data_IF_601201896594
#
_entry.id   IF_601201896594
#
_cell.length_a   1.000
_cell.length_b   1.000
_cell.length_c   1.000
_cell.angle_alpha   90.00
_cell.angle_beta   90.00
_cell.angle_gamma   90.00
#
_symmetry.space_group_name_H-M   'P 1'
#
loop_
_entity.id
_entity.type
_entity.pdbx_description
1 polymer ?
#
# COMPACT_ATOMS: atom_id res chain seq x y z
N UNK A 1 -15.23 -30.94 32.67
CA UNK A 1 -16.40 -29.65 32.56
C UNK A 1 -15.95 -28.43 33.03
N UNK A 2 -14.54 -28.29 33.66
CA UNK A 2 -14.18 -26.84 33.51
C UNK A 2 -13.34 -25.87 32.18
N UNK A 3 -12.87 -27.08 31.10
CA UNK A 3 -12.42 -26.47 29.91
C UNK A 3 -13.76 -25.34 29.09
N UNK A 4 -15.02 -25.86 29.03
CA UNK A 4 -16.35 -25.20 28.29
C UNK A 4 -16.31 -23.94 29.25
N UNK A 5 -16.10 -23.40 29.85
CA UNK A 5 -16.53 -22.06 30.40
C UNK A 5 -14.79 -21.15 30.37
N UNK A 6 -13.86 -21.95 30.29
CA UNK A 6 -12.90 -20.63 30.31
C UNK A 6 -12.92 -20.16 28.13
N UNK A 7 -13.46 -21.13 27.67
CA UNK A 7 -13.47 -21.19 25.93
C UNK A 7 -14.35 -19.98 25.80
N UNK A 8 -15.60 -19.75 26.15
CA UNK A 8 -15.91 -18.16 25.95
C UNK A 8 -15.31 -16.94 26.34
N UNK A 9 -14.63 -17.18 27.97
CA UNK A 9 -13.95 -16.42 28.56
C UNK A 9 -12.65 -16.05 27.72
N UNK A 10 -11.89 -16.94 27.07
CA UNK A 10 -10.75 -15.99 26.14
C UNK A 10 -11.22 -15.40 25.24
N UNK A 11 -12.46 -15.70 24.12
CA UNK A 11 -12.92 -15.72 22.79
C UNK A 11 -13.53 -13.90 23.86
N UNK A 12 -13.86 -14.08 24.58
CA UNK A 12 -14.09 -12.30 25.22
C UNK A 12 -13.23 -11.66 25.35
N UNK A 13 -11.79 -11.91 25.70
CA UNK A 13 -10.88 -11.08 25.89
C UNK A 13 -10.26 -10.83 25.00
N UNK A 14 -10.25 -11.66 23.78
CA UNK A 14 -10.12 -11.70 22.25
C UNK A 14 -10.87 -10.24 21.62
N UNK A 15 -12.10 -10.25 22.15
CA UNK A 15 -12.78 -9.33 21.30
C UNK A 15 -12.55 -8.27 21.73
N UNK A 16 -12.22 -7.87 23.41
CA UNK A 16 -12.01 -6.61 23.74
C UNK A 16 -11.16 -6.25 22.98
N UNK A 17 -9.82 -6.83 22.20
CA UNK A 17 -8.98 -5.78 21.83
C UNK A 17 -8.83 -5.20 20.65
N UNK A 18 -8.95 -3.59 21.12
CA UNK A 18 -9.02 -2.56 19.52
C UNK A 18 -8.24 -3.29 18.97
N UNK A 19 -8.90 -3.26 17.31
CA UNK A 19 -8.27 -3.57 15.91
C UNK A 19 -7.58 -2.11 15.30
N UNK A 20 -6.69 -2.43 15.43
CA UNK A 20 -6.11 -0.89 14.83
C UNK A 20 -5.88 -0.95 13.00
N UNK A 21 -6.26 -0.14 11.94
CA UNK A 21 -6.58 -0.10 10.97
C UNK A 21 -5.10 0.13 10.43
N UNK A 22 -5.22 0.18 8.69
CA UNK A 22 -3.94 0.18 8.15
C UNK A 22 -3.46 1.31 8.36
N UNK A 23 -2.30 2.46 8.38
CA UNK A 23 -1.83 3.49 8.33
C UNK A 23 -0.40 3.57 7.06
N UNK A 24 -0.21 2.65 6.69
CA UNK A 24 0.64 2.34 5.93
C UNK A 24 0.62 1.47 5.34
N UNK A 25 0.86 1.64 3.17
CA UNK A 25 0.97 0.59 2.36
C UNK A 25 2.14 0.53 2.15
N UNK A 26 3.12 -0.55 1.64
CA UNK A 26 3.99 -0.50 0.91
C UNK A 26 3.69 -1.19 -0.12
N UNK A 27 4.10 -0.72 -1.66
CA UNK A 27 3.01 -1.08 -2.99
C UNK A 27 4.02 -1.80 -3.66
N UNK A 28 4.16 -2.27 -4.38
CA UNK A 28 5.24 -2.71 -5.94
C UNK A 28 4.04 -2.99 -7.18
N UNK A 29 4.53 -2.67 -8.54
CA UNK A 29 3.48 -3.01 -9.54
C UNK A 29 4.30 -4.03 -10.56
N UNK A 30 3.07 -5.07 -10.50
CA UNK A 30 3.65 -6.70 -11.32
C UNK A 30 3.61 -5.78 -13.01
N UNK A 31 3.13 -4.58 -13.42
CA UNK A 31 3.47 -4.56 -14.63
C UNK A 31 4.56 -3.78 -15.22
N UNK A 32 5.04 -3.31 -14.04
CA UNK A 32 6.70 -2.59 -14.30
C UNK A 32 7.71 -4.00 -14.06
N UNK A 33 7.30 -4.61 -12.95
CA UNK A 33 8.03 -6.05 -12.86
C UNK A 33 8.29 -6.73 -13.81
N UNK A 34 7.34 -7.25 -14.79
CA UNK A 34 7.13 -7.71 -15.76
C UNK A 34 8.63 -6.99 -17.26
N UNK A 35 8.32 -5.33 -17.15
CA UNK A 35 9.39 -4.82 -17.77
C UNK A 35 10.69 -4.85 -17.23
N UNK A 36 11.08 -5.46 -16.51
CA UNK A 36 12.32 -5.49 -15.60
C UNK A 36 12.93 -4.22 -14.98
N UNK A 37 11.43 -3.09 -14.36
CA UNK A 37 11.75 -1.79 -13.85
C UNK A 37 11.77 -2.22 -12.57
N UNK A 38 12.60 -1.65 -11.73
CA UNK A 38 12.17 -1.69 -10.23
C UNK A 38 11.36 -0.25 -9.76
N UNK A 39 10.31 -1.09 -8.81
CA UNK A 39 9.16 -0.16 -8.52
C UNK A 39 8.97 -0.34 -7.25
N UNK A 40 8.77 0.93 -6.22
CA UNK A 40 8.40 1.21 -5.04
C UNK A 40 7.51 2.04 -4.60
N UNK A 41 6.31 1.97 -3.66
CA UNK A 41 5.36 3.11 -3.79
C UNK A 41 5.58 2.82 -1.94
N UNK A 42 5.31 3.70 -1.32
CA UNK A 42 4.43 4.25 -0.02
C UNK A 42 3.77 5.18 0.16
N UNK A 43 2.41 4.59 0.79
CA UNK A 43 1.10 5.54 1.03
C UNK A 43 1.19 5.33 2.38
N UNK A 44 0.60 6.57 2.66
CA UNK A 44 0.27 6.98 4.44
C UNK A 44 -0.98 7.57 4.74
N UNK A 45 -1.41 7.17 5.63
CA UNK A 45 -2.70 7.77 5.96
C UNK A 45 -2.95 9.27 6.37
N UNK A 46 -2.99 10.37 5.89
CA UNK A 46 -2.83 11.71 6.82
C UNK A 46 -4.16 11.88 7.31
N UNK A 47 -5.24 11.59 6.83
CA UNK A 47 -6.73 11.77 7.67
C UNK A 47 -7.53 10.64 7.37
N UNK A 48 -8.93 10.81 7.72
CA UNK A 48 -9.62 9.47 7.99
C UNK A 48 -9.80 8.74 6.31
N UNK A 49 -9.80 9.95 5.66
CA UNK A 49 -10.45 10.19 3.91
C UNK A 49 -9.65 10.38 3.17
N UNK A 50 -8.29 10.81 3.71
CA UNK A 50 -7.29 11.06 2.78
C UNK A 50 -6.10 10.23 3.05
N UNK A 51 -5.34 9.56 1.94
CA UNK A 51 -4.02 8.75 2.21
C UNK A 51 -2.89 10.22 0.79
N UNK A 52 -1.75 9.91 1.44
CA UNK A 52 -0.56 10.17 0.48
C UNK A 52 0.28 9.25 -0.05
N UNK A 53 0.81 9.47 -1.39
CA UNK A 53 1.13 8.22 -1.94
C UNK A 53 2.11 8.89 -2.61
N UNK A 54 4.09 7.65 -2.66
CA UNK A 54 4.69 8.83 -3.56
C UNK A 54 5.60 7.13 -3.82
N UNK A 55 5.43 7.09 -5.16
CA UNK A 55 6.14 5.69 -6.08
C UNK A 55 7.22 6.06 -6.77
N UNK A 56 7.96 5.46 -6.72
CA UNK A 56 9.05 5.48 -7.38
C UNK A 56 9.49 4.19 -8.54
N UNK A 57 9.72 4.42 -10.05
CA UNK A 57 10.33 3.36 -11.00
C UNK A 57 11.73 4.08 -11.51
N UNK A 58 12.43 2.42 -11.13
CA UNK A 58 13.79 2.81 -11.78
C UNK A 58 13.99 1.96 -12.83
N UNK A 59 14.63 1.97 -13.75
CA UNK A 59 15.28 0.98 -14.43
C UNK A 59 16.84 1.75 -15.09
N UNK A 60 17.70 0.70 -15.01
CA UNK A 60 19.28 1.04 -15.45
C UNK A 60 19.94 0.11 -16.86
N UNK A 61 18.72 -0.67 -17.65
CA UNK A 61 18.95 -1.90 -18.32
C UNK A 61 19.27 -0.90 -19.23
N UNK A 62 20.31 -1.56 -20.46
CA UNK A 62 20.65 -1.35 -21.88
C UNK A 62 20.53 -2.78 -22.34
N UNK A 63 19.40 -2.71 -23.51
CA UNK A 63 18.69 -3.61 -24.51
C UNK A 63 20.33 -3.74 -25.47
N UNK A 64 21.07 -2.62 -26.13
CA UNK A 64 22.13 -2.71 -26.65
C UNK A 64 23.13 -1.61 -26.80
N UNK A 65 24.15 -1.80 -26.84
CA UNK A 65 25.30 -0.71 -26.93
C UNK A 65 24.91 0.69 -27.23
N UNK A 66 24.15 0.61 -28.51
CA UNK A 66 22.78 1.91 -28.97
C UNK A 66 21.86 2.41 -28.53
N UNK A 67 21.04 1.74 -27.41
CA UNK A 67 19.72 1.29 -27.34
C UNK A 67 20.05 0.93 -25.59
N UNK A 68 19.80 2.35 -24.59
CA UNK A 68 19.81 2.50 -23.21
C UNK A 68 18.41 2.44 -22.68
N UNK A 69 17.38 1.62 -22.25
CA UNK A 69 16.17 1.61 -21.31
C UNK A 69 16.84 1.90 -20.48
N UNK A 70 16.90 3.49 -19.62
CA UNK A 70 16.99 4.05 -18.27
C UNK A 70 16.51 5.13 -18.01
N UNK A 71 16.35 5.24 -17.10
CA UNK A 71 15.03 6.00 -16.86
C UNK A 71 14.60 5.78 -15.32
N UNK A 72 14.16 7.14 -14.24
CA UNK A 72 13.66 6.94 -12.94
C UNK A 72 12.65 8.04 -12.87
N UNK A 73 11.71 7.45 -12.35
CA UNK A 73 10.45 8.24 -12.52
C UNK A 73 9.87 8.55 -10.96
N UNK A 74 9.94 9.41 -10.10
CA UNK A 74 9.16 9.98 -8.91
C UNK A 74 7.40 10.02 -8.96
N UNK A 75 6.69 9.75 -8.65
CA UNK A 75 4.90 9.95 -8.97
C UNK A 75 4.64 10.13 -7.43
N UNK A 76 4.54 11.40 -6.94
CA UNK A 76 3.63 11.78 -5.92
C UNK A 76 2.04 11.83 -6.18
N UNK A 77 1.08 10.73 -5.04
CA UNK A 77 -0.26 11.16 -5.60
C UNK A 77 -1.01 11.30 -4.21
N UNK A 78 -2.05 12.62 -4.27
CA UNK A 78 -2.84 12.74 -2.97
C UNK A 78 -4.32 12.06 -3.55
N UNK A 79 -4.71 11.06 -2.63
CA UNK A 79 -6.23 10.33 -2.67
C UNK A 79 -7.14 11.08 -1.95
N UNK A 80 -8.39 10.39 -1.97
CA UNK A 80 -9.40 10.87 -1.55
C UNK A 80 -10.33 9.91 -1.62
N UNK A 81 -10.78 8.97 -0.76
CA UNK A 81 -11.38 7.91 -0.51
C UNK A 81 -13.20 8.56 -0.07
N UNK A 82 -13.53 7.79 -0.87
CA UNK A 82 -15.19 7.89 -0.53
C UNK A 82 -15.58 7.41 1.34
N UNK A 83 -15.25 6.71 1.40
CA UNK A 83 -15.64 6.28 3.00
C UNK A 83 -14.11 6.26 3.79
N UNK A 84 -13.55 5.06 4.27
CA UNK A 84 -12.02 5.38 5.33
C UNK A 84 -10.89 5.23 4.38
N UNK A 85 -10.43 5.58 4.90
CA UNK A 85 -8.62 5.44 3.94
C UNK A 85 -8.62 3.96 4.01
N UNK A 86 -7.96 3.28 2.37
CA UNK A 86 -7.75 1.57 2.21
C UNK A 86 -9.35 1.12 2.45
N UNK A 87 -10.28 1.62 2.32
CA UNK A 87 -11.36 1.09 1.93
C UNK A 87 -12.34 1.43 1.02
N UNK A 88 -12.49 0.64 -0.06
CA UNK A 88 -13.21 0.74 -0.85
C UNK A 88 -12.64 1.68 -2.50
N UNK A 89 -13.18 2.79 -3.27
CA UNK A 89 -12.98 3.58 -4.60
C UNK A 89 -12.44 4.75 -3.61
N UNK A 90 -11.18 5.55 -4.64
CA UNK A 90 -10.88 6.78 -4.37
C UNK A 90 -10.66 7.71 -5.95
N UNK A 91 -10.33 9.25 -5.09
CA UNK A 91 -10.02 9.72 -6.38
C UNK A 91 -8.39 9.87 -6.05
N UNK A 92 -7.73 9.92 -7.22
CA UNK A 92 -6.02 10.79 -6.65
C UNK A 92 -6.06 11.85 -7.87
N UNK A 93 -5.14 12.50 -7.59
CA UNK A 93 -4.58 13.02 -8.32
C UNK A 93 -3.05 13.37 -8.22
N UNK A 94 -2.04 13.20 -9.15
CA UNK A 94 -0.96 13.19 -9.05
C UNK A 94 -0.14 13.74 -10.43
N UNK A 95 1.39 14.32 -9.97
CA UNK A 95 2.07 15.37 -11.17
C UNK A 95 2.80 14.11 -11.83
#
# INVERSE_FOLDING_TARGET
MKLRFYIPLVLSLLCCLGVKGQNIAVKTNLLYDATATINLGIETGLAPSWTLDVSGNFNAWSRNESTKWKHWLVQPEARYWFCDRFAGHFVGAHL
#
